data_IF_482348437079
#
_entry.id   IF_482348437079
#
_cell.length_a   1.000
_cell.length_b   1.000
_cell.length_c   1.000
_cell.angle_alpha   90.00
_cell.angle_beta   90.00
_cell.angle_gamma   90.00
#
_symmetry.space_group_name_H-M   'P 1'
#
loop_
_entity.id
_entity.type
_entity.pdbx_description
1 polymer ?
#
# COMPACT_ATOMS: atom_id res chain seq x y z
N UNK A 1 -16.58 25.84 11.05
CA UNK A 1 -16.69 26.97 9.44
C UNK A 1 -16.27 27.88 10.17
N UNK A 2 -16.03 29.11 11.84
CA UNK A 2 -15.98 30.07 11.84
C UNK A 2 -14.30 30.53 11.77
N UNK A 3 -13.47 29.26 11.87
CA UNK A 3 -12.33 29.56 11.93
C UNK A 3 -10.98 29.74 10.52
N UNK A 4 -12.01 29.26 9.42
CA UNK A 4 -11.47 29.28 8.16
C UNK A 4 -11.90 29.88 7.35
N UNK A 5 -10.96 30.59 6.20
CA UNK A 5 -11.75 31.39 4.61
C UNK A 5 -11.84 30.52 3.53
N UNK A 6 -11.66 30.92 2.57
CA UNK A 6 -12.19 30.20 0.98
C UNK A 6 -10.20 30.54 0.88
N UNK A 7 -9.98 29.57 0.35
CA UNK A 7 -8.29 28.44 -0.45
C UNK A 7 -7.81 28.56 0.99
N UNK A 8 -8.00 28.55 2.22
CA UNK A 8 -7.17 27.73 3.49
C UNK A 8 -7.39 26.81 2.98
N UNK A 9 -6.47 25.90 4.01
CA UNK A 9 -5.92 24.25 3.61
C UNK A 9 -6.59 23.73 4.63
N UNK A 10 -7.56 23.26 4.83
CA UNK A 10 -8.02 21.90 5.79
C UNK A 10 -7.58 20.46 5.76
N UNK A 11 -7.05 19.98 6.98
CA UNK A 11 -6.46 18.15 6.88
C UNK A 11 -7.34 17.95 7.68
N UNK A 12 -8.10 16.69 7.65
CA UNK A 12 -8.42 15.69 8.36
C UNK A 12 -7.81 14.09 7.88
N UNK A 13 -7.08 13.70 9.57
CA UNK A 13 -6.50 12.78 8.67
C UNK A 13 -7.21 11.04 9.58
N UNK A 14 -8.53 11.00 9.72
CA UNK A 14 -9.67 10.48 9.55
C UNK A 14 -10.85 10.36 8.66
N UNK A 15 -10.21 10.69 7.46
CA UNK A 15 -11.39 11.19 5.97
C UNK A 15 -12.48 9.99 6.40
N UNK A 16 -12.92 9.14 6.88
CA UNK A 16 -14.10 8.32 6.50
C UNK A 16 -14.33 8.46 5.30
N UNK A 17 -15.72 8.57 5.70
CA UNK A 17 -16.38 8.82 4.10
C UNK A 17 -16.35 10.15 3.43
N UNK A 18 -15.34 10.87 3.99
CA UNK A 18 -14.90 12.19 3.22
C UNK A 18 -16.23 13.22 3.51
N UNK A 19 -16.59 12.96 4.39
CA UNK A 19 -17.57 14.90 4.63
C UNK A 19 -16.44 15.98 4.84
N UNK A 20 -15.88 15.90 5.24
CA UNK A 20 -14.82 16.85 5.51
C UNK A 20 -13.98 17.59 4.37
N UNK A 21 -13.40 16.68 3.24
CA UNK A 21 -13.59 16.72 1.73
C UNK A 21 -14.57 17.36 1.16
N UNK A 22 -15.81 16.89 1.19
CA UNK A 22 -16.89 17.78 0.86
C UNK A 22 -17.19 19.36 0.77
N UNK A 23 -17.42 18.74 1.94
CA UNK A 23 -17.61 20.20 2.75
C UNK A 23 -16.77 21.57 2.15
N UNK A 24 -15.37 21.04 2.65
CA UNK A 24 -13.96 22.18 1.76
C UNK A 24 -14.21 22.21 0.56
N UNK A 25 -14.54 21.32 -0.10
CA UNK A 25 -14.58 21.54 -2.06
C UNK A 25 -15.84 22.13 -2.24
N UNK A 26 -16.71 22.61 -1.30
CA UNK A 26 -18.33 23.24 -1.64
C UNK A 26 -17.88 24.98 -1.53
N UNK A 27 -16.98 24.62 -0.20
CA UNK A 27 -16.63 26.20 0.16
C UNK A 27 -14.84 26.80 -0.33
N UNK A 28 -15.01 26.20 -1.55
CA UNK A 28 -14.01 26.88 -1.88
C UNK A 28 -12.35 26.26 -1.13
N UNK A 29 -12.28 25.83 -0.40
CA UNK A 29 -11.17 25.50 0.37
C UNK A 29 -10.48 24.31 0.09
N UNK A 30 -9.02 24.57 0.47
CA UNK A 30 -8.34 23.36 -0.28
C UNK A 30 -8.33 22.21 0.84
N UNK A 31 -7.88 21.50 0.67
CA UNK A 31 -8.05 20.23 1.67
C UNK A 31 -6.87 18.82 0.96
N UNK A 32 -6.31 18.19 2.40
CA UNK A 32 -5.95 16.94 2.26
C UNK A 32 -6.68 16.27 3.10
N UNK A 33 -6.97 14.78 3.24
CA UNK A 33 -7.57 14.15 3.58
C UNK A 33 -6.71 12.63 3.42
N UNK A 34 -6.51 11.80 4.85
CA UNK A 34 -5.97 10.44 4.79
C UNK A 34 -7.32 9.60 5.35
N UNK A 35 -6.49 8.30 4.93
CA UNK A 35 -7.23 7.09 5.91
C UNK A 35 -6.52 5.99 5.64
N UNK A 36 -6.70 5.06 7.01
CA UNK A 36 -5.54 3.69 6.27
C UNK A 36 -6.71 2.50 5.91
N UNK A 37 -7.86 2.96 6.11
CA UNK A 37 -8.91 2.20 5.37
C UNK A 37 -8.99 2.08 4.06
N UNK A 38 -8.91 1.00 3.06
CA UNK A 38 -8.87 1.09 1.52
C UNK A 38 -10.63 1.40 1.00
N UNK A 39 -11.41 0.84 1.92
CA UNK A 39 -12.96 1.45 2.35
C UNK A 39 -13.23 2.91 2.00
N UNK A 40 -12.83 3.50 3.37
CA UNK A 40 -12.54 4.77 3.17
C UNK A 40 -12.30 5.13 2.15
N UNK A 41 -11.32 5.58 1.80
CA UNK A 41 -11.14 6.05 0.55
C UNK A 41 -11.74 5.81 -0.99
N UNK A 42 -11.92 4.41 -1.27
CA UNK A 42 -12.64 4.68 -2.29
C UNK A 42 -14.25 5.62 -2.03
N UNK A 43 -14.80 5.45 -0.79
CA UNK A 43 -16.13 6.01 -0.38
C UNK A 43 -15.83 7.45 -0.44
N UNK A 44 -14.74 7.84 0.11
CA UNK A 44 -14.12 9.10 -0.15
C UNK A 44 -14.14 9.84 -1.51
N UNK A 45 -13.44 8.62 -2.46
CA UNK A 45 -13.41 8.99 -3.82
C UNK A 45 -14.68 9.14 -4.63
N UNK A 46 -15.64 8.52 -4.59
CA UNK A 46 -17.40 8.33 -5.31
C UNK A 46 -17.49 9.64 -4.27
N UNK A 47 -17.37 9.99 -3.34
CA UNK A 47 -18.27 11.45 -3.36
C UNK A 47 -17.55 12.45 -3.79
N UNK A 48 -16.38 12.27 -3.64
CA UNK A 48 -15.65 13.88 -4.52
C UNK A 48 -16.44 13.93 -5.66
N UNK A 49 -16.05 12.64 -6.54
CA UNK A 49 -16.62 12.80 -8.09
C UNK A 49 -17.96 13.32 -7.80
N UNK A 50 -18.99 12.89 -7.27
CA UNK A 50 -20.12 13.46 -6.99
C UNK A 50 -20.38 14.68 -6.58
N UNK A 51 -19.53 15.53 -5.77
CA UNK A 51 -19.11 16.87 -5.62
C UNK A 51 -18.76 17.77 -6.65
N UNK A 52 -18.05 17.18 -7.11
CA UNK A 52 -17.29 17.78 -8.54
C UNK A 52 -18.36 17.79 -9.58
N UNK A 53 -18.99 16.79 -10.10
CA UNK A 53 -20.47 16.92 -11.01
C UNK A 53 -21.48 17.98 -10.52
N UNK A 54 -21.85 18.16 -9.39
CA UNK A 54 -22.47 18.89 -9.11
C UNK A 54 -22.32 20.43 -8.92
N UNK A 55 -20.93 20.66 -8.78
CA UNK A 55 -20.82 21.43 -8.66
C UNK A 55 -20.20 22.54 -10.22
N UNK A 56 -19.74 21.43 -11.05
CA UNK A 56 -19.69 21.66 -12.58
C UNK A 56 -21.30 22.05 -13.11
N UNK A 57 -22.33 21.06 -12.82
CA UNK A 57 -23.96 21.31 -13.70
C UNK A 57 -24.14 22.74 -12.77
N UNK A 58 -24.14 23.51 -11.50
CA UNK A 58 -24.29 24.22 -11.56
C UNK A 58 -22.98 25.43 -11.93
N UNK A 59 -22.30 25.46 -12.98
CA UNK A 59 -21.15 26.09 -13.22
C UNK A 59 -20.59 26.79 -11.52
N UNK A 60 -20.17 25.94 -10.86
CA UNK A 60 -19.52 26.44 -9.75
C UNK A 60 -18.16 25.82 -10.81
N UNK A 61 -16.75 26.55 -9.79
CA UNK A 61 -15.45 26.24 -9.45
C UNK A 61 -15.32 24.65 -8.65
N UNK A 62 -14.43 23.87 -9.36
CA UNK A 62 -13.93 22.75 -8.94
C UNK A 62 -12.58 22.48 -9.18
N UNK A 63 -11.84 21.47 -8.28
CA UNK A 63 -10.73 21.13 -8.27
C UNK A 63 -10.28 19.51 -8.74
N UNK A 64 -9.57 18.92 -9.44
CA UNK A 64 -9.10 18.01 -9.58
C UNK A 64 -8.44 17.72 -8.29
N UNK A 65 -8.43 16.47 -7.98
CA UNK A 65 -7.75 15.79 -6.86
C UNK A 65 -7.18 14.11 -7.14
N UNK A 66 -6.34 14.52 -6.74
CA UNK A 66 -5.51 12.53 -6.90
C UNK A 66 -5.00 11.83 -5.34
N UNK A 67 -5.24 10.87 -5.29
CA UNK A 67 -4.90 9.50 -4.44
C UNK A 67 -4.31 9.09 -4.34
N UNK A 68 -3.35 9.46 -3.45
CA UNK A 68 -2.11 8.97 -3.14
C UNK A 68 -1.93 7.80 -2.31
N UNK A 69 -1.28 6.23 -2.55
CA UNK A 69 -0.93 5.48 -1.83
C UNK A 69 0.50 5.71 -1.60
N UNK A 70 0.67 6.27 -0.20
CA UNK A 70 2.16 6.05 0.37
C UNK A 70 2.80 4.24 0.25
N UNK A 71 2.68 3.45 0.49
CA UNK A 71 3.02 2.15 0.34
C UNK A 71 3.11 1.33 -0.62
N UNK A 72 2.21 2.61 -2.22
CA UNK A 72 2.68 2.00 -2.95
C UNK A 72 4.02 2.60 -3.61
N UNK A 73 3.96 3.46 -3.56
CA UNK A 73 5.31 4.42 -3.89
C UNK A 73 6.58 4.06 -3.10
N UNK A 74 6.17 3.85 -1.73
CA UNK A 74 7.77 3.17 -1.25
C UNK A 74 8.22 1.50 -2.13
N UNK A 75 6.91 1.02 -2.38
CA UNK A 75 7.30 -0.17 -2.72
C UNK A 75 7.87 0.14 -4.10
N UNK A 76 7.29 1.11 -4.91
CA UNK A 76 8.09 1.57 -6.55
C UNK A 76 9.50 1.59 -6.22
N UNK A 77 9.95 2.29 -5.35
CA UNK A 77 11.40 3.08 -5.16
C UNK A 77 11.92 1.15 -5.22
N UNK A 78 11.91 0.01 -4.64
CA UNK A 78 12.15 -1.14 -4.45
C UNK A 78 12.17 -1.96 -5.76
N UNK A 79 11.48 -1.06 -6.45
CA UNK A 79 11.08 -1.53 -7.72
C UNK A 79 11.65 -1.73 -9.04
N UNK A 80 12.55 -2.34 -9.82
CA UNK A 80 14.11 -2.08 -10.63
C UNK A 80 12.92 -1.78 -12.14
N UNK A 81 12.73 -0.95 -12.77
CA UNK A 81 12.25 -0.40 -14.10
C UNK A 81 13.42 -0.52 -15.18
N UNK A 82 13.63 -1.49 -14.92
CA UNK A 82 14.95 -2.15 -16.00
C UNK A 82 15.40 -1.66 -17.36
N UNK A 83 15.10 -0.19 -17.42
CA UNK A 83 14.84 0.37 -19.42
C UNK A 83 16.15 0.48 -19.83
N UNK A 84 17.24 0.45 -19.09
CA UNK A 84 18.49 1.08 -19.75
C UNK A 84 19.94 -0.04 -19.60
N UNK A 85 19.98 -1.22 -18.93
CA UNK A 85 20.94 -1.56 -18.67
C UNK A 85 21.37 -2.99 -18.91
N UNK A 86 22.94 -3.57 -19.33
CA UNK A 86 22.52 -5.07 -19.99
C UNK A 86 22.09 -5.80 -18.69
N UNK A 87 21.78 -7.37 -19.51
CA UNK A 87 20.56 -7.88 -18.50
C UNK A 87 21.42 -8.95 -17.20
N UNK A 88 22.64 -9.02 -17.00
CA UNK A 88 23.08 -9.13 -15.99
C UNK A 88 23.54 -8.09 -14.72
N UNK A 89 23.93 -6.96 -15.24
CA UNK A 89 23.46 -6.04 -14.03
C UNK A 89 22.22 -6.14 -13.67
N UNK A 90 21.23 -5.87 -14.92
CA UNK A 90 19.59 -5.57 -14.11
C UNK A 90 19.24 -7.18 -13.48
N UNK A 91 19.91 -8.60 -13.68
CA UNK A 91 19.20 -9.18 -12.53
C UNK A 91 20.14 -9.36 -10.89
N UNK A 92 21.58 -8.47 -10.88
CA UNK A 92 22.22 -8.31 -9.92
C UNK A 92 21.21 -6.95 -9.26
N UNK A 93 21.16 -5.85 -9.84
CA UNK A 93 20.62 -4.67 -8.71
C UNK A 93 19.33 -5.31 -8.70
N UNK A 94 17.83 -6.65 -9.47
CA UNK A 94 17.46 -6.40 -9.05
C UNK A 94 16.86 -7.53 -7.88
N UNK A 95 17.67 -8.77 -7.52
CA UNK A 95 18.11 -9.30 -6.74
C UNK A 95 18.59 -8.20 -5.08
N UNK A 96 19.28 -7.39 -5.07
CA UNK A 96 19.90 -6.02 -4.64
C UNK A 96 18.45 -5.45 -3.59
N UNK A 97 17.58 -4.88 -4.74
CA UNK A 97 16.52 -4.49 -4.00
C UNK A 97 15.48 -5.08 -3.43
N UNK A 98 15.29 -6.66 -4.09
CA UNK A 98 14.52 -7.37 -3.52
C UNK A 98 15.36 -8.03 -2.22
N UNK A 99 16.36 -7.94 -1.60
CA UNK A 99 16.70 -8.09 -0.86
C UNK A 99 16.61 -6.97 0.33
N UNK A 100 16.77 -5.45 -0.13
CA UNK A 100 17.32 -4.37 0.73
C UNK A 100 15.37 -4.20 1.63
N UNK A 101 14.66 -4.53 0.27
CA UNK A 101 12.99 -4.76 0.51
C UNK A 101 12.60 -5.47 1.60
N UNK A 102 13.41 -6.73 1.32
CA UNK A 102 12.82 -7.56 2.70
C UNK A 102 13.72 -7.57 3.99
N UNK A 103 14.87 -6.95 3.78
CA UNK A 103 15.74 -6.73 4.99
C UNK A 103 14.81 -5.35 5.40
N UNK A 104 14.09 -4.20 4.65
CA UNK A 104 13.02 -3.32 5.69
C UNK A 104 12.07 -3.50 6.12
N UNK A 105 11.07 -4.77 5.33
CA UNK A 105 10.11 -5.01 6.16
C UNK A 105 10.09 -6.62 7.36
N UNK A 106 10.77 -6.91 7.35
CA UNK A 106 11.65 -8.00 8.70
C UNK A 106 12.13 -6.65 9.43
N UNK A 107 12.89 -5.53 9.19
CA UNK A 107 13.03 -4.51 10.35
C UNK A 107 11.93 -3.74 11.22
N UNK A 108 11.15 -3.51 10.10
CA UNK A 108 9.27 -3.03 10.20
C UNK A 108 8.76 -3.79 11.10
N UNK A 109 8.71 -5.18 11.06
CA UNK A 109 7.91 -6.36 11.52
C UNK A 109 8.38 -6.40 12.52
N UNK A 110 9.69 -5.87 12.93
CA UNK A 110 10.58 -6.23 14.28
C UNK A 110 10.54 -7.69 14.77
N UNK A 111 11.15 -8.34 13.19
CA UNK A 111 11.80 -9.86 12.93
C UNK A 111 12.92 -10.21 12.51
N UNK A 112 13.63 -11.19 12.83
CA UNK A 112 15.26 -11.58 12.44
C UNK A 112 15.26 -11.88 11.24
N UNK A 113 15.94 -11.89 10.40
CA UNK A 113 16.52 -12.39 9.63
C UNK A 113 16.24 -14.40 9.44
N UNK A 114 16.33 -15.38 8.35
CA UNK A 114 16.57 -16.43 8.71
C UNK A 114 16.71 -16.92 7.38
N UNK A 115 17.73 -17.80 7.23
CA UNK A 115 18.83 -18.24 5.71
C UNK A 115 18.38 -19.67 5.70
N UNK A 116 18.37 -20.43 4.70
CA UNK A 116 18.30 -21.80 4.39
C UNK A 116 16.55 -22.59 4.04
N UNK A 117 15.75 -21.19 4.00
CA UNK A 117 14.75 -21.83 3.76
C UNK A 117 14.08 -20.75 2.00
N UNK A 118 13.55 -21.47 0.92
CA UNK A 118 13.02 -20.47 -0.89
C UNK A 118 12.24 -19.44 -0.03
N UNK A 119 11.09 -19.55 1.04
CA UNK A 119 10.01 -19.08 0.73
C UNK A 119 9.84 -18.37 1.93
N UNK A 120 10.73 -18.94 3.21
CA UNK A 120 10.77 -18.16 4.48
C UNK A 120 12.12 -17.08 5.08
N UNK A 121 12.15 -15.74 5.21
CA UNK A 121 12.84 -14.71 5.24
C UNK A 121 13.03 -14.40 6.66
N UNK A 122 12.62 -14.75 7.71
CA UNK A 122 12.14 -14.09 8.99
C UNK A 122 11.88 -15.12 10.21
N UNK A 123 12.13 -14.79 11.38
CA UNK A 123 11.64 -15.38 12.28
C UNK A 123 11.15 -13.95 13.64
N UNK A 124 10.41 -14.03 14.07
CA UNK A 124 9.46 -13.18 14.87
C UNK A 124 9.28 -14.40 16.05
N UNK A 125 9.60 -14.56 17.25
CA UNK A 125 9.55 -15.23 18.94
C UNK A 125 9.44 -16.75 18.13
N UNK A 126 8.18 -17.36 18.18
CA UNK A 126 7.97 -18.65 17.82
C UNK A 126 7.36 -18.96 16.39
N UNK A 127 7.08 -17.85 15.55
CA UNK A 127 6.54 -17.69 14.55
C UNK A 127 8.03 -17.58 13.39
N UNK A 128 7.74 -18.17 12.24
CA UNK A 128 8.66 -17.73 11.21
C UNK A 128 7.73 -16.56 10.31
N UNK A 129 8.02 -16.02 9.31
CA UNK A 129 7.65 -14.77 8.60
C UNK A 129 8.29 -15.46 6.73
N UNK A 130 7.57 -15.17 6.42
CA UNK A 130 7.03 -15.16 4.44
C UNK A 130 6.87 -14.07 4.07
N UNK A 131 7.90 -13.43 3.06
CA UNK A 131 7.24 -12.22 2.57
C UNK A 131 7.24 -12.16 1.40
N UNK A 132 5.39 -11.47 0.65
CA UNK A 132 5.40 -12.39 -0.41
C UNK A 132 5.95 -11.01 -1.29
N UNK A 133 5.62 -11.13 -3.08
CA UNK A 133 6.51 -10.63 -4.17
C UNK A 133 6.08 -9.34 -4.21
N UNK A 134 6.91 -8.17 -4.71
CA UNK A 134 6.73 -7.01 -4.44
C UNK A 134 6.13 -6.14 -5.04
N UNK A 135 5.98 -6.60 -6.67
CA UNK A 135 5.06 -6.16 -7.92
C UNK A 135 3.72 -6.85 -7.85
N UNK A 136 3.20 -8.04 -7.13
CA UNK A 136 2.19 -8.66 -7.94
C UNK A 136 1.47 -9.01 -6.14
N UNK A 137 0.08 -9.23 -6.76
CA UNK A 137 -0.60 -9.50 -4.98
C UNK A 137 -0.23 -11.18 -5.08
N UNK A 138 -0.47 -11.33 -3.56
CA UNK A 138 0.14 -12.66 -2.97
C UNK A 138 -0.92 -13.50 -3.11
N UNK A 139 -0.46 -14.46 -4.04
CA UNK A 139 -1.39 -15.28 -4.80
C UNK A 139 -1.41 -16.47 -3.93
N UNK A 140 -2.46 -17.46 -4.22
CA UNK A 140 -2.92 -19.04 -3.51
C UNK A 140 -1.66 -19.42 -3.89
N UNK A 141 -1.14 -19.92 -5.29
CA UNK A 141 0.04 -20.68 -5.32
C UNK A 141 1.31 -20.60 -4.14
N UNK A 142 1.56 -19.14 -4.28
CA UNK A 142 2.25 -18.74 -2.92
C UNK A 142 2.55 -18.67 -1.42
N UNK A 143 1.00 -18.96 -1.65
CA UNK A 143 0.61 -19.74 0.53
C UNK A 143 0.80 -20.96 0.31
N UNK A 144 0.49 -21.93 -1.11
CA UNK A 144 0.64 -23.23 -1.16
C UNK A 144 2.43 -23.58 -1.28
N UNK A 145 2.56 -22.74 -1.69
CA UNK A 145 4.54 -23.08 -1.39
C UNK A 145 5.01 -22.78 -0.40
N UNK A 146 4.91 -21.71 0.40
CA UNK A 146 5.08 -21.26 1.87
C UNK A 146 4.96 -22.50 2.88
N UNK A 147 2.82 -23.31 2.65
CA UNK A 147 2.66 -23.99 3.18
C UNK A 147 3.58 -25.56 3.10
N UNK A 148 4.11 -25.86 1.94
CA UNK A 148 4.48 -26.80 1.48
C UNK A 148 5.87 -26.80 2.06
N UNK A 149 6.41 -26.00 2.23
CA UNK A 149 7.75 -25.58 3.17
C UNK A 149 8.44 -25.31 4.36
N UNK A 150 7.23 -25.32 5.13
CA UNK A 150 6.44 -25.41 6.51
C UNK A 150 6.26 -26.50 6.64
N UNK A 151 5.43 -27.83 5.89
CA UNK A 151 5.63 -29.27 6.14
C UNK A 151 6.78 -30.04 6.72
N UNK A 152 7.84 -29.64 5.43
CA UNK A 152 8.98 -30.05 4.71
C UNK A 152 9.75 -29.76 6.37
N UNK A 153 9.52 -28.55 6.86
CA UNK A 153 10.43 -27.90 7.73
C UNK A 153 10.16 -28.02 9.29
N UNK A 154 8.75 -29.09 9.49
CA UNK A 154 8.12 -29.06 11.14
C UNK A 154 7.99 -27.82 11.55
N UNK A 155 7.50 -26.68 10.50
CA UNK A 155 7.04 -25.60 11.17
C UNK A 155 6.00 -25.63 11.40
N UNK A 156 5.44 -25.09 12.53
CA UNK A 156 4.06 -25.17 13.04
C UNK A 156 3.39 -24.21 13.15
N UNK A 157 3.70 -22.50 12.27
CA UNK A 157 3.42 -21.36 12.42
C UNK A 157 4.28 -20.18 11.79
N UNK A 158 3.57 -19.71 10.93
CA UNK A 158 4.05 -18.86 9.92
C UNK A 158 2.76 -17.81 9.35
N UNK A 159 3.77 -16.03 9.57
CA UNK A 159 2.88 -15.21 9.23
C UNK A 159 3.39 -15.11 7.58
N UNK A 160 2.23 -14.73 7.09
CA UNK A 160 2.23 -14.22 5.97
C UNK A 160 2.23 -12.70 5.45
N UNK A 161 3.28 -12.00 5.20
CA UNK A 161 2.91 -10.79 5.15
C UNK A 161 3.08 -10.09 3.35
N UNK A 162 2.18 -10.04 2.98
CA UNK A 162 1.51 -9.23 1.85
C UNK A 162 1.07 -7.81 1.58
N UNK A 163 1.68 -7.01 0.37
CA UNK A 163 1.06 -5.94 0.34
C UNK A 163 -0.19 -5.73 -0.41
N UNK A 164 -0.45 -6.82 -1.50
CA UNK A 164 -2.08 -6.84 -1.97
C UNK A 164 -1.95 -8.17 -1.86
N UNK A 165 -3.48 -8.72 -1.61
CA UNK A 165 -3.88 -9.98 -1.83
C UNK A 165 -4.84 -10.36 -2.71
N UNK A 166 -4.90 -11.78 -3.38
CA UNK A 166 -5.20 -12.05 -4.46
C UNK A 166 -6.70 -11.93 -3.96
N UNK A 167 -7.82 -12.12 -4.86
CA UNK A 167 -9.02 -11.88 -4.44
C UNK A 167 -9.79 -13.76 -3.79
N UNK A 168 -9.99 -13.64 -2.95
CA UNK A 168 -10.70 -15.01 -2.74
C UNK A 168 -9.81 -16.00 -2.08
N UNK A 169 -8.55 -15.28 -1.84
CA UNK A 169 -7.38 -15.79 -0.69
C UNK A 169 -8.13 -16.11 0.47
N UNK A 170 -9.21 -15.47 1.34
CA UNK A 170 -10.00 -15.61 2.26
C UNK A 170 -11.16 -16.40 2.27
#
# INVERSE_FOLDING_TARGET
LSTTKENDLIADFFAGSGTTAEIAEKLNRKWICSDLGKFSIHTCRKRMISVQRELKANNKNWRAFEILNLGKYQRQHYIYDGKTERDEIKINLKKKKEYEFKKLILSAYKSSEVNGFKTIHGKKNDLFVSIGPINQPLSRNHVEEVVDECLKNKITGVDILGFEYEMGLF
#
